data_IF_710429163532
#
_entry.id   IF_710429163532
#
_cell.length_a   1.000
_cell.length_b   1.000
_cell.length_c   1.000
_cell.angle_alpha   90.00
_cell.angle_beta   90.00
_cell.angle_gamma   90.00
#
_symmetry.space_group_name_H-M   'P 1'
#
loop_
_entity.id
_entity.type
_entity.pdbx_description
1 polymer ?
#
# COMPACT_ATOMS: atom_id res chain seq x y z
N UNK A 1 2.76 19.25 -18.50
CA UNK A 1 2.71 19.01 -17.01
C UNK A 1 1.65 18.21 -17.09
N UNK A 2 2.02 16.99 -16.12
CA UNK A 2 0.87 16.18 -15.81
C UNK A 2 0.94 16.20 -14.12
N UNK A 3 -0.27 16.61 -13.78
CA UNK A 3 -0.48 16.84 -12.09
C UNK A 3 -0.26 15.38 -11.96
N UNK A 4 0.80 15.22 -10.86
CA UNK A 4 0.58 13.96 -9.79
C UNK A 4 -0.36 13.49 -9.06
N UNK A 5 -1.62 12.96 -9.55
CA UNK A 5 -2.54 12.31 -8.95
C UNK A 5 -1.84 11.88 -7.37
N UNK A 6 -1.82 12.83 -6.43
CA UNK A 6 -1.67 12.25 -5.06
C UNK A 6 -2.56 10.80 -4.55
N UNK A 7 -2.29 9.65 -4.43
CA UNK A 7 -3.11 8.61 -3.64
C UNK A 7 -2.95 8.75 -2.32
N UNK A 8 -4.28 9.69 -1.65
CA UNK A 8 -4.47 9.50 -0.60
C UNK A 8 -5.38 8.75 -0.21
N UNK A 9 -5.06 7.67 0.72
CA UNK A 9 -6.02 6.04 0.77
C UNK A 9 -6.18 6.36 2.48
N UNK A 10 -6.78 7.91 2.71
CA UNK A 10 -8.06 8.03 3.46
C UNK A 10 -9.33 7.75 2.76
N UNK A 11 -9.67 6.24 3.14
CA UNK A 11 -11.42 6.26 2.43
C UNK A 11 -12.48 7.10 2.67
N UNK A 12 -12.21 7.95 1.59
CA UNK A 12 -13.44 9.09 1.54
C UNK A 12 -14.54 8.91 2.14
N UNK A 13 -14.95 9.47 3.11
CA UNK A 13 -16.14 9.34 3.56
C UNK A 13 -16.77 8.80 2.52
N UNK A 14 -18.00 7.44 3.05
CA UNK A 14 -18.74 7.62 1.66
C UNK A 14 -19.89 7.68 1.87
N UNK A 15 -20.26 8.71 0.63
CA UNK A 15 -21.54 8.85 0.81
C UNK A 15 -22.88 7.75 0.94
N UNK A 16 -24.23 7.73 1.55
CA UNK A 16 -25.19 6.98 1.67
C UNK A 16 -25.80 6.75 0.15
N UNK A 17 -25.52 5.76 -0.69
CA UNK A 17 -26.35 5.83 -1.82
C UNK A 17 -26.96 4.30 -1.59
N UNK A 18 -28.25 4.25 -1.88
CA UNK A 18 -29.05 3.40 -1.50
C UNK A 18 -28.47 2.19 -2.97
N UNK A 19 -28.57 0.71 -2.09
CA UNK A 19 -28.46 -0.76 -2.96
C UNK A 19 -29.24 -0.55 -4.30
N UNK A 20 -28.74 -0.85 -5.54
CA UNK A 20 -29.51 -0.50 -6.64
C UNK A 20 -29.12 -2.43 -7.27
N UNK A 21 -30.26 -2.84 -7.62
CA UNK A 21 -29.93 -3.92 -8.33
C UNK A 21 -30.12 -3.74 -9.82
N UNK A 22 -29.24 -3.93 -11.24
CA UNK A 22 -29.62 -3.36 -12.20
C UNK A 22 -29.94 -4.89 -12.68
N UNK A 23 -30.67 -4.28 -14.19
CA UNK A 23 -31.10 -5.98 -15.11
C UNK A 23 -29.78 -6.76 -15.28
N UNK A 24 -29.22 -7.93 -15.44
CA UNK A 24 -27.91 -8.29 -15.56
C UNK A 24 -27.66 -8.07 -17.34
N UNK A 25 -28.33 -7.75 -17.79
CA UNK A 25 -28.53 -7.37 -19.32
C UNK A 25 -28.24 -6.36 -19.81
N UNK A 26 -28.40 -5.05 -18.89
CA UNK A 26 -28.27 -3.84 -18.78
C UNK A 26 -27.57 -3.55 -18.28
N UNK A 27 -27.12 -3.56 -17.40
CA UNK A 27 -26.23 -3.21 -16.14
C UNK A 27 -26.74 -1.30 -15.63
N UNK A 28 -25.81 -1.14 -14.98
CA UNK A 28 -25.50 0.87 -14.26
C UNK A 28 -26.00 1.42 -15.92
N UNK A 29 -26.22 2.79 -16.23
CA UNK A 29 -25.60 3.88 -16.71
C UNK A 29 -24.95 4.21 -15.94
N UNK A 30 -24.23 5.38 -16.96
CA UNK A 30 -23.23 6.21 -16.70
C UNK A 30 -23.32 6.68 -15.97
N UNK A 31 -24.25 7.53 -15.02
CA UNK A 31 -24.53 8.83 -15.09
C UNK A 31 -24.39 7.81 -12.89
N UNK A 32 -25.15 6.54 -12.75
CA UNK A 32 -24.99 5.78 -11.91
C UNK A 32 -24.11 5.37 -11.42
N UNK A 33 -23.21 4.80 -12.47
CA UNK A 33 -21.31 4.76 -11.90
C UNK A 33 -21.09 5.64 -11.59
N UNK A 34 -20.71 7.01 -12.16
CA UNK A 34 -20.43 7.95 -11.91
C UNK A 34 -20.34 8.59 -10.63
N UNK A 35 -21.73 8.43 -9.94
CA UNK A 35 -21.99 8.36 -8.66
C UNK A 35 -21.70 7.61 -7.52
N UNK A 36 -21.55 6.57 -7.59
CA UNK A 36 -21.07 6.12 -7.00
C UNK A 36 -19.50 5.61 -6.64
N UNK A 37 -18.91 6.29 -8.07
CA UNK A 37 -17.48 6.20 -7.80
C UNK A 37 -17.18 7.67 -7.22
N UNK A 38 -17.35 8.47 -7.48
CA UNK A 38 -17.60 9.74 -6.55
C UNK A 38 -17.96 9.39 -5.24
N UNK A 39 -19.07 8.49 -5.06
CA UNK A 39 -19.53 8.39 -3.50
C UNK A 39 -18.33 7.80 -2.67
N UNK A 40 -17.43 6.96 -3.25
CA UNK A 40 -16.08 6.11 -2.62
C UNK A 40 -16.39 4.74 -2.55
N UNK A 41 -17.55 4.32 -3.90
CA UNK A 41 -18.32 2.99 -3.67
C UNK A 41 -16.91 2.62 -5.03
N UNK A 42 -15.99 3.30 -5.54
CA UNK A 42 -15.15 2.27 -6.56
C UNK A 42 -14.10 1.00 -5.73
N UNK A 43 -14.12 0.00 -6.57
CA UNK A 43 -12.99 -1.28 -5.73
C UNK A 43 -11.57 -0.68 -5.59
N UNK A 44 -11.10 0.56 -5.09
CA UNK A 44 -10.08 0.57 -4.58
C UNK A 44 -9.05 -0.31 -4.35
N UNK A 45 -8.17 -0.76 -4.48
CA UNK A 45 -7.02 -1.49 -3.58
C UNK A 45 -6.85 -1.11 -2.27
N UNK A 46 -7.00 -1.73 -1.21
CA UNK A 46 -6.62 -1.60 -0.56
C UNK A 46 -5.23 -1.15 0.00
N UNK A 47 -4.26 -1.75 -0.71
CA UNK A 47 -3.06 -1.78 -0.48
C UNK A 47 -2.52 -0.76 -1.37
N UNK A 48 -2.12 0.81 -0.74
CA UNK A 48 -1.28 1.69 -1.03
C UNK A 48 0.14 1.35 -1.05
N UNK A 49 0.49 0.66 -1.46
CA UNK A 49 2.25 0.20 -0.68
C UNK A 49 3.16 0.52 -1.10
N UNK A 50 2.79 2.22 -1.46
CA UNK A 50 4.40 2.80 -2.36
C UNK A 50 4.25 3.95 -1.31
N UNK A 51 5.13 4.61 -0.39
CA UNK A 51 5.64 5.20 0.36
C UNK A 51 4.97 6.85 -0.22
N UNK A 52 5.13 7.75 -0.16
CA UNK A 52 5.27 8.95 -0.54
C UNK A 52 6.44 10.02 -0.77
N UNK A 53 7.15 10.36 -2.03
CA UNK A 53 8.18 10.63 -2.18
C UNK A 53 8.61 11.75 -1.06
N UNK A 54 7.35 12.67 -0.11
CA UNK A 54 7.60 13.12 1.00
C UNK A 54 8.36 12.51 2.23
N UNK A 55 7.17 11.20 2.25
CA UNK A 55 7.65 10.27 3.48
C UNK A 55 9.18 8.97 2.99
N UNK A 56 9.16 9.15 2.14
CA UNK A 56 10.52 8.36 1.78
C UNK A 56 11.91 9.71 2.38
N UNK A 57 11.58 10.76 1.47
CA UNK A 57 12.35 11.82 2.08
C UNK A 57 12.79 12.03 3.92
N UNK A 58 11.81 12.19 4.52
CA UNK A 58 11.58 12.49 5.82
C UNK A 58 12.25 11.33 6.36
N UNK A 59 11.95 10.38 6.00
CA UNK A 59 12.46 8.81 6.86
C UNK A 59 13.97 8.47 6.48
N UNK A 60 14.65 9.18 5.27
CA UNK A 60 16.16 9.15 5.00
C UNK A 60 16.27 10.40 6.08
N UNK A 61 16.23 11.48 6.03
CA UNK A 61 16.97 12.35 6.78
C UNK A 61 16.51 12.58 8.44
N UNK A 62 15.20 11.92 8.72
CA UNK A 62 15.27 12.04 10.26
C UNK A 62 15.03 10.59 10.86
N UNK A 63 16.73 10.08 10.56
CA UNK A 63 17.21 8.74 11.00
C UNK A 63 17.87 9.24 12.60
N UNK A 64 17.72 8.65 13.19
CA UNK A 64 19.16 8.78 14.72
C UNK A 64 20.51 8.44 13.92
N UNK A 65 20.73 8.22 13.36
CA UNK A 65 22.14 8.26 12.77
C UNK A 65 22.39 9.83 12.36
N UNK A 66 21.76 10.61 11.50
CA UNK A 66 21.87 11.63 11.23
C UNK A 66 21.32 12.59 12.16
N UNK A 67 20.64 12.09 12.59
CA UNK A 67 20.33 13.39 14.05
C UNK A 67 22.16 13.13 14.70
N UNK A 68 22.97 11.69 15.28
CA UNK A 68 24.27 12.28 16.15
C UNK A 68 25.04 12.54 15.21
N UNK A 69 24.89 13.04 13.83
CA UNK A 69 25.61 13.55 12.37
C UNK A 69 25.33 14.81 13.23
N UNK A 70 24.25 15.30 13.09
CA UNK A 70 24.25 16.87 13.50
C UNK A 70 24.46 17.13 14.57
N UNK A 71 24.48 16.24 16.03
CA UNK A 71 24.75 16.99 17.45
C UNK A 71 26.34 16.84 16.94
N UNK A 72 27.26 15.76 16.62
CA UNK A 72 28.40 15.99 16.21
C UNK A 72 29.20 17.10 15.69
N UNK A 73 27.99 17.19 14.88
CA UNK A 73 28.65 18.51 13.56
C UNK A 73 28.68 20.03 14.52
N UNK A 74 27.33 20.61 14.97
CA UNK A 74 27.55 21.28 15.77
C UNK A 74 28.77 21.16 17.18
N UNK A 75 28.97 20.35 17.60
CA UNK A 75 30.12 20.30 18.87
C UNK A 75 31.83 20.44 18.32
N UNK A 76 31.61 19.96 16.91
CA UNK A 76 33.01 20.37 15.82
C UNK A 76 33.40 21.98 15.72
N UNK A 77 32.07 22.74 15.53
CA UNK A 77 31.55 23.77 15.18
C UNK A 77 32.02 24.85 16.34
N UNK A 78 31.40 24.48 17.70
CA UNK A 78 31.55 24.65 18.79
C UNK A 78 32.91 25.21 19.21
N UNK A 79 34.03 23.77 18.74
CA UNK A 79 35.21 24.05 19.32
C UNK A 79 36.02 24.90 18.34
N UNK A 80 35.86 25.14 16.72
CA UNK A 80 36.39 25.58 15.84
C UNK A 80 37.13 24.85 14.75
N UNK A 81 36.89 23.24 15.10
CA UNK A 81 37.77 21.51 14.39
C UNK A 81 37.07 22.27 13.44
N UNK A 82 36.96 22.94 12.59
CA UNK A 82 36.24 22.67 10.96
C UNK A 82 36.69 21.76 9.62
N UNK A 83 38.10 21.67 10.44
CA UNK A 83 38.41 20.37 9.43
C UNK A 83 38.12 18.89 9.27
N UNK A 84 37.52 18.82 11.33
CA UNK A 84 37.25 17.07 10.77
C UNK A 84 35.98 17.56 11.04
N UNK A 85 34.94 18.06 10.22
CA UNK A 85 33.51 18.59 9.87
C UNK A 85 33.56 17.63 8.01
N UNK A 86 34.91 16.86 7.88
CA UNK A 86 34.68 16.13 6.67
C UNK A 86 33.14 15.31 6.14
N UNK A 87 33.24 14.37 7.43
CA UNK A 87 32.01 13.47 7.60
C UNK A 87 31.22 13.83 7.36
N UNK A 88 30.37 14.93 7.40
CA UNK A 88 29.51 15.82 7.21
C UNK A 88 28.83 15.63 5.84
N UNK A 89 29.80 15.75 5.06
CA UNK A 89 29.76 15.53 3.50
C UNK A 89 29.67 14.22 2.87
N UNK A 90 29.88 13.29 3.71
CA UNK A 90 29.55 11.95 3.24
C UNK A 90 28.52 11.64 3.54
N UNK A 91 28.21 11.48 5.08
CA UNK A 91 26.45 11.54 5.58
C UNK A 91 25.45 12.38 4.76
N UNK A 92 25.46 13.77 4.21
CA UNK A 92 24.74 14.52 3.10
C UNK A 92 25.03 13.31 2.13
N UNK A 93 26.10 13.17 1.59
CA UNK A 93 25.73 12.51 0.17
C UNK A 93 25.44 11.15 0.40
N UNK A 94 25.40 10.45 1.19
CA UNK A 94 24.96 8.92 1.52
C UNK A 94 23.23 9.10 1.51
N UNK A 95 22.83 10.31 2.47
CA UNK A 95 21.33 10.35 2.47
C UNK A 95 20.60 10.78 0.92
N UNK A 96 21.25 11.71 0.58
CA UNK A 96 20.64 12.30 -1.29
C UNK A 96 20.99 10.86 -1.78
N UNK A 97 21.98 9.98 -2.14
CA UNK A 97 21.76 9.26 -2.60
C UNK A 97 21.06 7.99 -2.50
N UNK A 98 20.55 7.42 -0.98
CA UNK A 98 19.64 6.71 -0.65
C UNK A 98 18.18 7.63 -1.05
N UNK A 99 17.56 8.64 -0.50
CA UNK A 99 16.93 9.47 -1.32
C UNK A 99 16.54 9.07 -3.12
N UNK A 100 17.72 9.24 -3.57
CA UNK A 100 17.73 9.61 -5.19
C UNK A 100 17.45 7.96 -5.39
N UNK A 101 17.42 6.80 -4.65
CA UNK A 101 17.65 5.53 -5.25
C UNK A 101 16.13 4.53 -5.07
N UNK A 102 15.91 5.25 -3.49
CA UNK A 102 14.36 4.46 -3.37
C UNK A 102 13.45 5.55 -4.12
N UNK A 103 13.35 6.77 -4.31
CA UNK A 103 12.54 7.46 -5.56
C UNK A 103 12.59 6.59 -6.77
N UNK A 104 14.05 6.53 -7.15
CA UNK A 104 13.59 5.89 -8.47
C UNK A 104 13.12 4.45 -8.36
N UNK A 105 13.55 3.44 -7.78
CA UNK A 105 12.73 2.41 -7.09
C UNK A 105 11.28 2.41 -7.39
N UNK A 106 10.56 3.23 -6.58
CA UNK A 106 9.35 3.92 -6.33
C UNK A 106 8.90 4.11 -7.46
N UNK A 107 9.38 4.87 -8.57
CA UNK A 107 9.02 5.53 -9.80
C UNK A 107 9.01 4.29 -10.55
N UNK A 108 9.99 2.86 -10.57
CA UNK A 108 9.85 2.23 -11.59
C UNK A 108 8.83 1.39 -11.28
N UNK A 109 8.60 1.09 -10.01
CA UNK A 109 7.02 -0.04 -9.31
C UNK A 109 5.97 0.71 -9.54
N UNK A 110 6.17 1.72 -9.43
CA UNK A 110 4.27 2.62 -9.29
C UNK A 110 4.05 2.66 -11.42
N UNK A 111 5.22 2.31 -12.20
CA UNK A 111 5.19 2.13 -13.64
C UNK A 111 4.49 0.84 -13.71
N UNK A 112 5.31 -0.04 -13.26
CA UNK A 112 5.07 -1.72 -13.83
C UNK A 112 3.73 -1.44 -12.94
N UNK A 113 3.12 -1.21 -12.17
CA UNK A 113 1.74 -1.55 -11.78
C UNK A 113 0.88 -0.95 -12.42
N UNK A 114 0.94 -0.06 -13.10
CA UNK A 114 0.23 0.34 -13.87
C UNK A 114 -0.23 -0.38 -14.97
N UNK A 115 1.20 -0.63 -15.33
CA UNK A 115 1.14 -1.59 -16.81
C UNK A 115 0.14 -2.90 -16.45
N UNK A 116 0.17 -3.13 -15.40
CA UNK A 116 -0.23 -4.99 -14.86
C UNK A 116 -1.63 -4.61 -14.36
N UNK A 117 -2.40 -3.56 -14.44
CA UNK A 117 -3.57 -2.94 -14.03
C UNK A 117 -4.68 -3.90 -14.57
N UNK A 118 -4.79 -5.15 -13.22
CA UNK A 118 -6.20 -6.05 -13.47
C UNK A 118 -7.09 -5.68 -14.66
N UNK A 119 -7.79 -6.05 -15.44
CA UNK A 119 -8.96 -5.50 -16.01
C UNK A 119 -10.32 -6.56 -15.83
N UNK A 120 -11.50 -6.31 -15.88
CA UNK A 120 -12.95 -7.02 -15.81
C UNK A 120 -13.33 -6.56 -16.58
N UNK A 121 -14.58 -7.51 -17.31
CA UNK A 121 -15.36 -7.24 -18.48
C UNK A 121 -16.83 -6.81 -17.17
N UNK A 122 -17.57 -5.48 -17.20
CA UNK A 122 -18.65 -5.14 -17.02
C UNK A 122 -19.36 -4.59 -17.91
N UNK A 123 -21.18 -4.95 -17.62
CA UNK A 123 -22.29 -4.75 -18.24
C UNK A 123 -23.18 -3.33 -17.93
N UNK A 124 -22.84 -1.98 -19.14
CA UNK A 124 -23.06 -0.91 -18.68
C UNK A 124 -23.84 -0.43 -19.95
N UNK A 125 -25.20 0.43 -19.85
CA UNK A 125 -25.80 0.52 -20.92
C UNK A 125 -26.25 -0.66 -21.74
N UNK A 126 -26.04 -1.87 -21.19
CA UNK A 126 -26.41 -3.05 -22.23
C UNK A 126 -25.62 -3.29 -22.79
N UNK A 127 -24.22 -2.95 -23.07
CA UNK A 127 -22.92 -3.58 -23.65
C UNK A 127 -21.98 -4.28 -22.43
N UNK A 128 -21.07 -4.40 -23.17
CA UNK A 128 -19.78 -5.68 -22.31
C UNK A 128 -18.55 -4.48 -22.18
N UNK A 129 -18.17 -4.35 -21.30
CA UNK A 129 -16.85 -3.05 -21.60
C UNK A 129 -15.76 -2.99 -20.20
N UNK A 130 -14.63 -3.64 -21.27
CA UNK A 130 -13.47 -3.69 -19.76
C UNK A 130 -13.37 -2.22 -19.67
N UNK A 131 -12.97 -2.92 -18.30
CA UNK A 131 -12.86 -1.19 -17.44
C UNK A 131 -11.52 -1.78 -16.21
N UNK A 132 -10.53 -1.26 -15.92
CA UNK A 132 -9.56 -1.34 -14.90
C UNK A 132 -10.60 -1.61 -13.38
N UNK A 133 -9.75 -2.68 -13.15
CA UNK A 133 -10.51 -3.63 -11.77
C UNK A 133 -11.17 -2.02 -10.59
N UNK A 134 -10.28 -1.40 -10.60
CA UNK A 134 -10.00 -0.09 -9.65
C UNK A 134 -11.65 0.84 -10.05
N UNK A 135 -11.77 0.51 -10.82
CA UNK A 135 -13.18 1.84 -11.91
C UNK A 135 -14.43 0.87 -11.70
N UNK A 136 -14.09 -0.27 -11.42
CA UNK A 136 -15.55 -1.46 -11.05
C UNK A 136 -16.18 -0.29 -9.85
N UNK A 137 -17.70 -0.60 -9.79
CA UNK A 137 -18.51 0.08 -8.47
C UNK A 137 -19.08 -0.67 -8.15
N UNK A 138 -19.44 -0.68 -6.74
CA UNK A 138 -20.66 -1.51 -6.00
C UNK A 138 -21.58 -1.22 -7.08
N UNK A 139 -22.63 -2.42 -7.19
CA UNK A 139 -23.67 -2.70 -7.97
C UNK A 139 -23.27 -2.61 -9.65
N UNK A 140 -21.77 -2.89 -9.88
CA UNK A 140 -21.81 -2.84 -11.48
C UNK A 140 -22.21 -4.61 -11.55
N UNK A 141 -22.65 -4.94 -12.82
CA UNK A 141 -22.79 -6.12 -13.54
C UNK A 141 -21.58 -6.56 -14.01
N UNK A 142 -20.48 -8.14 -13.16
CA UNK A 142 -19.67 -8.15 -14.02
C UNK A 142 -19.66 -9.36 -14.62
N UNK A 143 -19.15 -9.50 -16.04
CA UNK A 143 -19.07 -10.62 -16.75
C UNK A 143 -17.99 -11.44 -16.00
N UNK A 144 -18.12 -12.48 -15.43
CA UNK A 144 -17.04 -13.86 -15.12
C UNK A 144 -16.77 -15.06 -15.85
N UNK A 145 -15.71 -14.77 -16.49
CA UNK A 145 -15.20 -16.14 -17.32
C UNK A 145 -14.50 -17.00 -16.72
N UNK A 146 -13.99 -18.37 -17.54
CA UNK A 146 -13.19 -19.07 -16.56
C UNK A 146 -11.65 -18.75 -17.43
N UNK A 147 -10.81 -18.99 -15.97
CA UNK A 147 -9.50 -18.46 -16.02
C UNK A 147 -9.03 -16.82 -15.45
N UNK A 148 -10.59 -16.16 -15.00
CA UNK A 148 -10.55 -15.05 -14.21
C UNK A 148 -10.58 -14.97 -13.06
N UNK A 149 -9.96 -13.96 -12.15
CA UNK A 149 -10.09 -13.94 -11.00
C UNK A 149 -11.63 -12.99 -10.33
N UNK A 150 -12.10 -13.65 -9.26
CA UNK A 150 -13.32 -12.43 -8.97
C UNK A 150 -12.38 -11.37 -8.36
N UNK A 151 -12.80 -10.23 -8.62
CA UNK A 151 -11.97 -8.93 -7.83
C UNK A 151 -12.33 -7.91 -6.94
N UNK A 152 -14.30 -8.61 -6.23
CA UNK A 152 -14.96 -8.15 -5.46
C UNK A 152 -15.42 -9.11 -5.00
N UNK A 153 -16.28 -8.90 -4.22
CA UNK A 153 -17.87 -9.94 -3.51
C UNK A 153 -18.42 -9.84 -4.47
N UNK A 154 -19.36 -10.44 -4.68
CA UNK A 154 -20.52 -10.26 -5.93
C UNK A 154 -21.56 -11.70 -5.87
N UNK A 155 -22.36 -10.94 -6.21
CA UNK A 155 -23.83 -12.43 -6.28
C UNK A 155 -24.13 -12.74 -7.27
N UNK A 156 -23.77 -14.00 -8.19
CA UNK A 156 -24.21 -14.52 -9.61
C UNK A 156 -26.23 -13.81 -9.68
N UNK A 157 -26.27 -13.45 -10.74
CA UNK A 157 -27.35 -12.94 -11.14
C UNK A 157 -28.02 -13.61 -12.79
N UNK A 158 -27.04 -14.43 -13.14
CA UNK A 158 -27.16 -15.05 -14.38
C UNK A 158 -26.39 -15.92 -14.84
N UNK A 159 -26.66 -17.08 -15.18
CA UNK A 159 -25.95 -18.28 -15.59
C UNK A 159 -25.19 -18.97 -14.47
N UNK A 160 -24.26 -19.85 -14.52
CA UNK A 160 -23.19 -20.71 -13.77
C UNK A 160 -22.26 -20.61 -13.46
N UNK A 161 -20.90 -20.69 -12.78
CA UNK A 161 -19.59 -21.05 -12.54
C UNK A 161 -19.08 -21.83 -11.81
N UNK A 162 -18.13 -23.15 -11.72
CA UNK A 162 -16.97 -23.28 -10.73
C UNK A 162 -15.99 -23.00 -10.30
N UNK A 163 -16.12 -22.47 -9.04
CA UNK A 163 -15.13 -21.71 -8.14
C UNK A 163 -14.05 -21.95 -7.69
N UNK A 164 -12.72 -21.74 -7.80
CA UNK A 164 -11.82 -22.48 -6.47
C UNK A 164 -11.45 -21.13 -5.60
N UNK A 165 -11.76 -21.50 -4.49
CA UNK A 165 -12.08 -21.06 -3.24
C UNK A 165 -10.75 -21.33 -2.44
N UNK A 166 -9.84 -22.12 -2.88
CA UNK A 166 -8.33 -22.39 -1.91
C UNK A 166 -7.21 -21.23 -1.58
N UNK A 167 -7.29 -20.01 -2.59
CA UNK A 167 -6.83 -19.15 -1.70
C UNK A 167 -6.91 -18.24 -0.53
N UNK A 168 -8.75 -18.44 0.16
CA UNK A 168 -9.40 -18.18 1.02
C UNK A 168 -9.61 -18.61 2.05
N UNK A 169 -9.63 -20.21 1.24
CA UNK A 169 -10.15 -21.27 2.67
C UNK A 169 -9.09 -22.22 2.68
N UNK A 170 -8.72 -22.67 2.03
CA UNK A 170 -7.56 -23.36 1.82
C UNK A 170 -7.81 -24.86 0.99
N UNK A 171 -9.30 -24.47 0.77
CA UNK A 171 -9.60 -26.10 0.34
C UNK A 171 -9.72 -25.85 -1.21
N UNK A 172 -9.17 -27.08 -2.07
CA UNK A 172 -8.78 -26.95 -3.54
C UNK A 172 -10.04 -27.56 -4.08
N UNK A 173 -11.02 -27.88 -3.96
CA UNK A 173 -11.90 -28.55 -4.70
C UNK A 173 -12.81 -27.39 -5.51
N UNK A 174 -13.21 -27.44 -6.72
CA UNK A 174 -14.31 -26.41 -7.50
C UNK A 174 -15.15 -26.36 -6.74
N UNK A 175 -16.26 -25.42 -6.34
CA UNK A 175 -17.45 -24.98 -5.59
C UNK A 175 -18.44 -24.82 -6.78
N UNK A 176 -19.43 -25.20 -7.27
CA UNK A 176 -20.44 -24.98 -7.81
C UNK A 176 -21.37 -23.60 -7.56
N UNK A 177 -21.34 -22.80 -7.93
CA UNK A 177 -21.88 -21.54 -8.30
C UNK A 177 -23.13 -20.75 -9.14
N UNK A 178 -24.52 -21.04 -8.51
CA UNK A 178 -25.46 -20.91 -9.43
C UNK A 178 -26.47 -19.70 -9.22
N UNK A 179 -27.12 -18.78 -9.63
CA UNK A 179 -27.93 -18.06 -9.75
C UNK A 179 -28.01 -17.74 -8.10
N UNK A 180 -28.38 -16.67 -7.51
CA UNK A 180 -28.28 -16.27 -6.37
C UNK A 180 -27.44 -16.62 -4.97
N UNK A 181 -25.79 -17.45 -5.43
CA UNK A 181 -24.84 -17.53 -4.93
C UNK A 181 -23.93 -16.37 -4.93
N UNK A 182 -23.14 -16.82 -3.44
CA UNK A 182 -22.59 -15.59 -3.44
C UNK A 182 -20.98 -15.81 -3.76
N UNK A 183 -20.06 -15.18 -4.96
CA UNK A 183 -18.81 -14.85 -5.30
C UNK A 183 -17.95 -14.46 -4.08
N UNK A 184 -16.76 -15.38 -3.49
CA UNK A 184 -16.15 -13.92 -2.84
C UNK A 184 -15.38 -13.90 -3.50
N UNK A 185 -14.20 -12.48 -3.52
CA UNK A 185 -13.20 -11.64 -3.93
C UNK A 185 -12.03 -12.43 -3.65
N UNK A 186 -11.27 -13.44 -4.06
CA UNK A 186 -9.58 -13.74 -4.12
C UNK A 186 -10.21 -14.75 -4.67
N UNK A 187 -11.19 -15.90 -5.07
CA UNK A 187 -11.27 -16.56 -5.96
C UNK A 187 -11.47 -16.54 -6.96
N UNK A 188 -10.83 -17.85 -7.92
CA UNK A 188 -10.69 -18.09 -9.30
C UNK A 188 -11.81 -18.89 -9.95
N UNK A 189 -12.56 -18.39 -11.42
CA UNK A 189 -13.41 -19.15 -12.37
C UNK A 189 -12.63 -19.98 -12.70
N UNK A 190 -12.83 -21.41 -12.42
CA UNK A 190 -12.40 -22.71 -13.02
C UNK A 190 -13.08 -23.23 -14.73
N UNK A 191 -14.24 -23.17 -14.53
CA UNK A 191 -14.87 -23.13 -15.57
C UNK A 191 -16.33 -22.57 -15.29
N UNK A 192 -17.20 -22.26 -16.92
CA UNK A 192 -18.48 -21.66 -16.96
C UNK A 192 -18.06 -19.99 -16.81
N UNK A 193 -19.48 -19.43 -17.55
CA UNK A 193 -19.70 -17.85 -17.25
C UNK A 193 -20.62 -17.33 -16.52
N UNK A 194 -20.50 -16.69 -15.98
CA UNK A 194 -21.83 -16.09 -15.23
C UNK A 194 -22.11 -14.08 -15.07
N UNK A 195 -22.82 -13.83 -15.26
CA UNK A 195 -23.05 -12.21 -14.69
C UNK A 195 -23.45 -12.22 -13.11
N UNK A 196 -22.70 -10.93 -12.29
CA UNK A 196 -22.96 -11.41 -11.13
C UNK A 196 -22.62 -9.85 -10.55
N UNK A 197 -23.59 -9.60 -10.01
CA UNK A 197 -23.51 -8.05 -9.28
C UNK A 197 -22.38 -7.76 -8.05
N UNK A 198 -21.61 -6.57 -8.04
CA UNK A 198 -20.90 -6.58 -6.92
C UNK A 198 -21.37 -5.83 -5.66
N UNK A 199 -21.13 -6.06 -4.72
CA UNK A 199 -21.83 -6.06 -3.30
C UNK A 199 -20.78 -5.50 -2.59
N UNK A 200 -19.66 -5.55 -2.54
CA UNK A 200 -18.51 -5.36 -1.79
C UNK A 200 -17.50 -5.26 -2.05
N UNK A 201 -17.18 -4.01 -2.05
CA UNK A 201 -15.92 -3.52 -3.24
C UNK A 201 -14.52 -2.96 -2.23
N UNK A 202 -14.04 -2.78 -2.83
CA UNK A 202 -12.53 -2.52 -2.13
C UNK A 202 -12.34 -2.69 -0.98
N UNK A 203 -12.35 -1.80 0.53
CA UNK A 203 -11.99 -2.33 1.76
C UNK A 203 -12.54 -2.92 2.27
N UNK A 204 -13.95 -3.42 1.57
CA UNK A 204 -15.07 -4.14 2.46
C UNK A 204 -15.27 -5.60 1.48
N UNK A 205 -14.36 -6.04 0.53
CA UNK A 205 -14.26 -7.26 -0.20
C UNK A 205 -13.62 -8.10 1.01
N UNK A 206 -14.02 -9.32 0.43
CA UNK A 206 -13.41 -10.25 1.88
C UNK A 206 -12.35 -10.32 2.12
N UNK A 207 -11.42 -10.47 0.36
CA UNK A 207 -9.93 -10.25 -0.15
C UNK A 207 -9.26 -9.31 1.22
N UNK A 208 -10.08 -8.33 1.16
CA UNK A 208 -9.11 -7.29 1.52
C UNK A 208 -9.34 -7.15 2.60
N UNK A 209 -10.24 -7.40 3.85
CA UNK A 209 -10.47 -7.59 4.93
C UNK A 209 -9.51 -8.67 5.74
N UNK A 210 -9.28 -10.01 5.21
CA UNK A 210 -8.61 -11.02 5.42
C UNK A 210 -7.03 -9.95 5.21
N UNK A 211 -6.57 -9.31 3.91
CA UNK A 211 -5.26 -9.07 3.87
C UNK A 211 -5.11 -8.01 5.09
N UNK A 212 -6.42 -7.01 5.21
CA UNK A 212 -5.83 -6.32 6.62
C UNK A 212 -5.55 -6.71 7.98
N UNK A 213 -6.77 -7.72 8.12
CA UNK A 213 -6.67 -8.65 9.77
C UNK A 213 -4.86 -9.26 9.72
N UNK A 214 -4.50 -10.26 8.82
CA UNK A 214 -3.14 -10.46 8.35
C UNK A 214 -2.12 -9.54 8.62
N UNK A 215 -2.19 -7.80 7.88
CA UNK A 215 -1.03 -7.14 8.53
C UNK A 215 -1.18 -6.69 9.63
N UNK A 216 -2.07 -6.54 10.49
CA UNK A 216 -2.05 -6.04 11.94
C UNK A 216 -1.56 -7.28 12.74
N UNK A 217 -1.94 -8.67 12.49
CA UNK A 217 -1.17 -9.61 13.14
C UNK A 217 0.85 -9.80 12.78
N UNK A 218 1.14 -9.07 11.77
CA UNK A 218 2.48 -9.39 11.04
C UNK A 218 3.03 -8.12 11.56
N UNK A 219 2.34 -7.31 11.20
CA UNK A 219 2.79 -5.56 12.67
C UNK A 219 3.26 -5.96 13.56
N UNK A 220 2.56 -6.37 14.52
CA UNK A 220 2.62 -7.05 15.68
C UNK A 220 4.00 -7.64 16.02
N UNK A 221 4.16 -8.90 15.40
CA UNK A 221 5.74 -9.35 15.35
C UNK A 221 6.59 -9.16 15.02
N UNK A 222 6.92 -8.16 13.82
CA UNK A 222 7.94 -6.96 13.65
C UNK A 222 8.28 -6.01 14.60
N UNK A 223 7.41 -5.49 15.00
CA UNK A 223 6.99 -4.21 16.47
C UNK A 223 8.22 -5.03 17.66
N UNK A 224 8.11 -6.17 17.73
CA UNK A 224 8.97 -6.72 18.47
C UNK A 224 10.47 -6.72 18.45
N UNK A 225 10.64 -7.28 17.47
CA UNK A 225 12.38 -7.39 16.93
C UNK A 225 13.12 -6.41 17.14
N UNK A 226 11.93 -6.10 15.86
CA UNK A 226 12.87 -4.03 15.63
C UNK A 226 12.96 -3.25 16.97
N UNK A 227 11.65 -3.50 18.08
CA UNK A 227 11.86 -2.56 19.12
C UNK A 227 13.17 -3.46 20.11
N UNK A 228 13.59 -4.41 19.71
CA UNK A 228 14.49 -4.78 20.74
C UNK A 228 15.92 -4.47 19.76
N UNK A 229 16.03 -4.48 18.48
CA UNK A 229 17.10 -4.16 17.93
C UNK A 229 17.19 -2.46 18.27
N UNK A 230 16.31 -1.68 18.24
CA UNK A 230 16.25 -0.11 17.98
C UNK A 230 16.62 0.03 19.57
N UNK A 231 16.34 -0.97 20.57
CA UNK A 231 17.05 -0.65 22.25
C UNK A 231 18.52 -0.99 22.26
N UNK A 232 18.80 -2.30 21.46
CA UNK A 232 20.46 -2.28 21.52
C UNK A 232 21.07 -0.86 21.00
N UNK A 233 20.40 -0.49 19.71
CA UNK A 233 21.36 0.66 18.95
C UNK A 233 21.23 1.88 19.54
N UNK A 234 20.35 2.22 20.73
CA UNK A 234 19.95 3.11 21.35
C UNK A 234 21.31 3.47 22.59
N UNK A 235 20.89 2.18 22.95
CA UNK A 235 21.91 1.47 24.42
C UNK A 235 23.46 1.69 24.05
N UNK A 236 23.90 1.44 22.66
CA UNK A 236 25.02 1.48 22.07
C UNK A 236 25.54 2.62 21.91
N UNK A 237 24.30 3.64 21.38
CA UNK A 237 24.71 5.46 21.29
C UNK A 237 24.57 6.00 22.42
N UNK A 238 23.94 5.19 23.28
CA UNK A 238 24.06 6.29 24.70
C UNK A 238 25.38 5.61 25.79
N UNK A 239 25.88 4.90 25.05
CA UNK A 239 26.99 4.10 25.75
C UNK A 239 28.50 4.92 25.07
N UNK A 240 28.40 5.57 24.16
CA UNK A 240 29.13 5.91 23.27
C UNK A 240 29.24 7.52 23.94
N UNK A 241 28.09 8.15 24.11
CA UNK A 241 28.71 9.74 24.96
C UNK A 241 29.51 9.51 26.03
N UNK A 242 29.49 8.84 26.97
CA UNK A 242 30.50 9.24 27.89
C UNK A 242 31.86 9.32 27.44
N UNK A 243 32.37 8.01 26.88
CA UNK A 243 33.23 7.66 26.21
C UNK A 243 33.67 8.75 25.13
N UNK A 244 32.91 9.23 24.52
CA UNK A 244 33.30 10.76 23.61
C UNK A 244 33.46 11.70 24.38
N UNK A 245 32.66 11.71 25.76
CA UNK A 245 33.09 13.06 26.42
C UNK A 245 34.39 13.26 27.19
N UNK A 246 34.70 11.70 27.65
CA UNK A 246 35.68 11.43 28.45
C UNK A 246 37.10 11.35 27.19
N UNK A 247 37.13 11.20 25.97
CA UNK A 247 38.36 11.67 25.04
C UNK A 247 38.28 13.00 24.47
N UNK A 248 37.20 13.85 24.69
CA UNK A 248 37.03 15.23 24.43
C UNK A 248 37.35 15.77 25.49
N UNK A 249 37.28 15.85 26.90
CA UNK A 249 37.89 16.46 27.70
C UNK A 249 39.32 15.73 28.03
N UNK A 250 39.65 14.76 27.55
CA UNK A 250 41.48 14.43 27.62
C UNK A 250 42.24 15.44 25.93
N UNK A 251 41.57 15.55 25.58
CA UNK A 251 42.29 16.23 24.12
C UNK A 251 42.28 17.71 24.67
N UNK A 252 40.92 18.43 25.19
CA UNK A 252 41.22 19.37 25.47
C UNK A 252 41.83 20.09 26.77
N UNK A 253 41.36 19.76 27.71
CA UNK A 253 42.03 19.71 28.59
C UNK A 253 43.51 19.55 29.55
N UNK A 254 43.76 18.13 28.96
CA UNK A 254 45.10 17.54 29.11
C UNK A 254 46.18 17.44 28.27
N UNK A 255 45.99 17.93 26.58
CA UNK A 255 46.87 18.18 25.56
C UNK A 255 46.96 19.30 25.31
N UNK A 256 46.08 20.38 25.69
CA UNK A 256 46.43 21.93 25.80
C UNK A 256 47.51 22.15 27.09
N UNK A 257 47.64 21.88 28.02
CA UNK A 257 48.18 22.21 28.91
C UNK A 257 49.47 21.57 29.57
N UNK A 258 49.90 20.71 28.03
CA UNK A 258 51.44 20.00 28.25
C UNK A 258 52.34 20.50 27.13
#
# INVERSE_FOLDING_TARGET
>A
MAQAVKPKTEALPRRDIPVFSPDPQVGLDREQAALRQKGGWANLPVDSPTKTEGEIIKEHVFTFFNLIFVVLAAALLFVGAYKDATFLFIAVANTAIGIVQEIRSKRTVDKLTLLAAARGTVVREGAEVSVPTDHMVRDDIVVFSAGEQITADAVVRSGSVQVNEAMITGEADPLEKNEGDRLRSGSFVVSGSCRAQLTHVGADSYAARLTLEAKKDVKAGQSEMMASLTRLIRFIGFALIPVGGILFWKQYFVLELG
#
